data_IF_110746835523
#
_entry.id   IF_110746835523
#
_cell.length_a   1.000
_cell.length_b   1.000
_cell.length_c   1.000
_cell.angle_alpha   90.00
_cell.angle_beta   90.00
_cell.angle_gamma   90.00
#
_symmetry.space_group_name_H-M   'P 1'
#
loop_
_entity.id
_entity.type
_entity.pdbx_description
1 polymer ?
#
# COMPACT_ATOMS: atom_id res chain seq x y z
N UNK A 1 2.54 -17.35 -6.09
CA UNK A 1 3.64 -15.97 -6.32
C UNK A 1 3.63 -16.01 -4.72
N UNK A 2 5.17 -15.53 -4.76
CA UNK A 2 5.84 -15.06 -3.42
C UNK A 2 5.21 -13.47 -3.14
N UNK A 3 4.43 -13.45 -1.78
CA UNK A 3 4.15 -12.00 -2.01
C UNK A 3 5.40 -11.13 -1.34
N UNK A 4 5.28 -10.08 -1.52
CA UNK A 4 6.56 -8.93 -1.73
C UNK A 4 5.87 -7.85 -0.62
N UNK A 5 6.58 -7.50 0.09
CA UNK A 5 6.52 -6.28 1.27
C UNK A 5 6.96 -5.05 0.58
N UNK A 6 6.34 -3.80 0.98
CA UNK A 6 6.90 -2.48 0.81
C UNK A 6 7.39 -2.02 1.89
N UNK A 7 8.54 -1.67 1.98
CA UNK A 7 8.96 -0.68 3.23
C UNK A 7 9.63 0.27 3.02
N UNK A 8 9.14 1.15 4.10
CA UNK A 8 9.62 2.79 4.71
C UNK A 8 10.90 2.60 4.16
N UNK A 9 11.43 3.54 3.18
CA UNK A 9 12.86 4.27 3.20
C UNK A 9 13.76 5.30 4.12
N UNK A 10 14.70 4.92 4.23
CA UNK A 10 15.21 6.23 5.47
C UNK A 10 14.54 7.83 5.00
N UNK A 11 13.93 7.97 3.95
CA UNK A 11 13.40 8.90 3.87
C UNK A 11 11.97 9.35 4.11
N UNK A 12 11.69 8.14 3.96
CA UNK A 12 9.58 8.46 4.59
C UNK A 12 9.76 9.25 6.14
N UNK A 13 9.24 9.84 6.00
CA UNK A 13 8.99 10.87 6.78
C UNK A 13 7.41 10.63 7.90
N UNK A 14 7.02 9.90 7.35
CA UNK A 14 5.38 9.35 7.53
C UNK A 14 5.46 8.00 8.45
N UNK A 15 6.59 7.14 7.96
CA UNK A 15 5.83 5.54 8.44
C UNK A 15 7.34 5.42 9.06
N UNK A 16 7.31 4.32 9.88
CA UNK A 16 8.82 3.86 11.06
C UNK A 16 9.43 3.27 10.13
N UNK A 17 10.81 3.42 10.10
CA UNK A 17 11.44 2.72 9.31
C UNK A 17 11.59 1.35 9.63
N UNK A 18 12.23 0.76 9.16
CA UNK A 18 12.74 -0.94 9.33
C UNK A 18 12.06 -2.02 9.56
N UNK A 19 10.30 -1.82 8.98
CA UNK A 19 9.23 -2.98 9.06
C UNK A 19 8.18 -2.91 8.21
N UNK A 20 7.98 -4.00 7.38
CA UNK A 20 7.15 -3.85 6.53
C UNK A 20 5.95 -2.81 6.53
N UNK A 21 5.45 -1.59 6.00
CA UNK A 21 3.94 -0.95 6.34
C UNK A 21 3.15 -1.37 4.96
N UNK A 22 3.64 -2.27 3.91
CA UNK A 22 2.39 -2.90 3.32
C UNK A 22 2.89 -4.05 2.46
N UNK A 23 2.09 -4.99 2.70
CA UNK A 23 2.49 -6.18 1.55
C UNK A 23 1.30 -6.44 0.35
N UNK A 24 2.27 -6.82 -0.96
CA UNK A 24 1.68 -7.11 -1.70
C UNK A 24 1.23 -9.04 -1.93
N UNK A 25 -0.35 -8.74 -2.08
CA UNK A 25 -0.55 -10.00 -2.32
C UNK A 25 -1.72 -10.21 -3.81
N UNK A 26 -0.85 -10.86 -4.48
CA UNK A 26 -1.69 -10.51 -6.18
C UNK A 26 -1.33 -9.08 -6.61
N UNK A 27 -2.82 -9.21 -6.94
CA UNK A 27 -2.62 -7.13 -7.24
C UNK A 27 -3.40 -6.81 -6.34
N UNK A 28 -3.00 -6.96 -4.74
CA UNK A 28 -4.15 -5.80 -3.80
C UNK A 28 -2.79 -5.78 -3.37
N UNK A 29 -2.78 -4.58 -2.45
CA UNK A 29 -1.79 -4.00 -1.33
C UNK A 29 -2.57 -4.08 0.11
N UNK A 30 -2.00 -4.52 1.00
CA UNK A 30 -2.41 -4.39 2.14
C UNK A 30 -1.57 -4.01 3.32
N UNK A 31 -2.23 -3.22 3.98
CA UNK A 31 -1.60 -2.37 5.44
C UNK A 31 -1.08 -3.72 6.37
N UNK A 32 -0.12 -3.54 6.42
CA UNK A 32 0.09 -4.21 8.05
C UNK A 32 0.14 -3.19 9.34
N UNK A 33 0.43 -4.60 10.03
CA UNK A 33 0.15 -3.83 11.64
C UNK A 33 1.20 -2.95 11.85
N UNK A 34 2.24 -2.62 11.06
CA UNK A 34 3.43 -1.72 11.27
C UNK A 34 2.30 -0.33 10.54
N UNK A 35 1.60 -0.30 9.73
CA UNK A 35 1.36 0.76 9.30
C UNK A 35 0.30 1.81 10.14
N UNK A 36 0.54 2.59 10.63
CA UNK A 36 -0.35 3.55 11.67
C UNK A 36 -1.05 4.38 10.82
N UNK A 37 -1.30 4.58 9.70
CA UNK A 37 -2.30 5.72 8.35
C UNK A 37 -3.32 4.76 7.76
N UNK A 38 -3.28 3.44 7.62
CA UNK A 38 -4.21 2.46 7.28
C UNK A 38 -4.94 1.73 8.37
N UNK A 39 -6.06 1.43 8.23
CA UNK A 39 -6.44 0.50 8.86
C UNK A 39 -5.93 -1.18 8.28
N UNK A 40 -5.35 -1.60 8.50
CA UNK A 40 -5.04 -3.19 8.35
C UNK A 40 -6.25 -3.98 8.22
N UNK A 41 -6.07 -5.46 7.32
CA UNK A 41 -6.87 -6.65 7.61
C UNK A 41 -7.86 -6.01 6.22
N UNK A 42 -7.93 -5.05 5.74
CA UNK A 42 -8.27 -5.17 3.92
C UNK A 42 -7.26 -4.28 3.32
N UNK A 43 -7.56 -4.73 1.82
CA UNK A 43 -6.64 -3.39 0.62
C UNK A 43 -6.69 -2.73 0.69
N UNK A 44 -6.07 -1.78 0.25
CA UNK A 44 -6.17 -0.16 0.24
C UNK A 44 -5.52 0.29 -0.70
N UNK A 45 -4.65 -0.28 -1.57
CA UNK A 45 -4.78 -0.20 -3.15
C UNK A 45 -4.65 -1.48 -3.89
N UNK A 46 -4.74 -1.56 -4.98
CA UNK A 46 -5.19 -2.61 -5.77
C UNK A 46 -4.40 -2.19 -6.86
N UNK A 47 -3.27 -2.83 -7.84
CA UNK A 47 -2.40 -2.55 -8.81
C UNK A 47 -2.93 -3.40 -10.50
N UNK A 48 -3.14 -2.22 -11.11
CA UNK A 48 -3.68 -2.55 -12.43
C UNK A 48 -2.64 -1.92 -13.07
N UNK A 49 -1.83 -3.28 -14.35
CA UNK A 49 -0.82 -2.82 -14.83
C UNK A 49 -0.12 -2.33 -14.29
N UNK A 50 0.54 -0.98 -14.84
CA UNK A 50 1.65 -0.34 -14.35
C UNK A 50 1.20 0.95 -13.06
N UNK A 51 -0.32 0.98 -12.69
CA UNK A 51 -0.95 2.06 -12.03
C UNK A 51 -1.29 1.07 -10.42
N UNK A 52 -1.36 2.08 -9.55
CA UNK A 52 -2.10 1.78 -7.90
C UNK A 52 -3.38 2.80 -7.84
N UNK A 53 -4.19 1.89 -8.07
CA UNK A 53 -5.38 2.81 -7.41
C UNK A 53 -5.40 2.41 -5.94
N UNK A 54 -6.60 3.25 -5.68
CA UNK A 54 -6.80 3.15 -3.88
C UNK A 54 -8.26 2.52 -4.28
N UNK A 55 -8.57 1.43 -3.15
CA UNK A 55 -9.70 1.00 -2.79
C UNK A 55 -10.90 1.47 -2.12
N UNK A 56 -12.18 1.31 -2.01
CA UNK A 56 -13.05 1.73 -1.28
C UNK A 56 -12.47 1.78 0.42
N UNK A 57 -11.61 0.99 0.72
CA UNK A 57 -10.83 0.62 2.08
C UNK A 57 -10.32 1.78 2.52
N UNK A 58 -9.16 2.22 1.40
CA UNK A 58 -8.64 4.16 1.57
C UNK A 58 -9.38 4.82 2.23
N UNK A 59 -8.79 5.35 3.06
CA UNK A 59 -9.22 6.45 3.81
C UNK A 59 -8.32 7.86 3.77
N UNK A 60 -7.63 7.39 2.39
CA UNK A 60 -6.56 8.94 2.34
C UNK A 60 -6.95 9.66 0.81
N UNK A 61 -6.90 8.50 0.01
CA UNK A 61 -6.96 8.54 -1.27
C UNK A 61 -8.59 8.29 -1.98
N UNK A 62 -8.78 9.16 -2.54
CA UNK A 62 -10.11 8.98 -2.73
C UNK A 62 -10.11 7.64 -4.25
N UNK A 63 -11.18 6.82 -3.87
CA UNK A 63 -11.47 5.88 -4.91
C UNK A 63 -11.40 6.23 -6.44
N UNK A 64 -11.22 5.49 -7.81
CA UNK A 64 -11.40 5.73 -9.30
C UNK A 64 -10.30 6.01 -10.04
N UNK A 65 -9.61 6.57 -9.50
CA UNK A 65 -8.36 7.38 -9.96
C UNK A 65 -7.16 6.55 -9.86
N UNK A 66 -6.06 6.24 -10.22
CA UNK A 66 -4.67 6.30 -9.85
C UNK A 66 -3.73 7.00 -9.12
N UNK A 67 -3.41 6.65 -8.22
CA UNK A 67 -2.41 7.72 -7.22
C UNK A 67 -0.75 7.03 -7.31
N UNK A 68 -0.52 5.97 -7.60
CA UNK A 68 1.20 5.87 -7.96
C UNK A 68 1.23 5.25 -9.62
N UNK A 69 2.28 5.34 -9.91
CA UNK A 69 3.17 4.84 -11.31
C UNK A 69 4.20 3.87 -10.73
N UNK A 70 4.03 2.63 -10.96
CA UNK A 70 5.37 1.85 -11.29
C UNK A 70 6.42 1.67 -12.44
N UNK A 71 7.74 1.74 -12.24
CA UNK A 71 8.45 2.08 -13.23
C UNK A 71 10.09 1.68 -12.73
#
# INVERSE_FOLDING_TARGET
MQGSSLYPTVHNTRDSYGLPVYEIQGDNIYPTVHNTRDSYGLPVYEIQGDNIYPTVHNRRNSYGLPVYEIR
#
